data_IF_322544798629
#
_entry.id   IF_322544798629
#
_cell.length_a   1.000
_cell.length_b   1.000
_cell.length_c   1.000
_cell.angle_alpha   90.00
_cell.angle_beta   90.00
_cell.angle_gamma   90.00
#
_symmetry.space_group_name_H-M   'P 1'
#
loop_
_entity.id
_entity.type
_entity.pdbx_description
1 polymer ?
#
# COMPACT_ATOMS: atom_id res chain seq x y z
N UNK A 1 44.62 6.78 -14.41
CA UNK A 1 43.38 7.17 -15.03
C UNK A 1 43.54 8.31 -13.37
N UNK A 2 42.94 9.86 -13.76
CA UNK A 2 42.61 10.45 -12.54
C UNK A 2 41.63 10.28 -11.97
N UNK A 3 41.13 9.94 -10.90
CA UNK A 3 39.93 9.91 -9.89
C UNK A 3 39.63 11.45 -9.44
N UNK A 4 38.67 12.06 -10.20
CA UNK A 4 38.27 13.41 -9.60
C UNK A 4 37.16 12.76 -8.64
N UNK A 5 37.50 13.06 -7.40
CA UNK A 5 36.36 13.19 -6.04
C UNK A 5 35.90 13.87 -6.19
N UNK A 6 34.80 14.12 -6.83
CA UNK A 6 34.09 15.38 -6.48
C UNK A 6 33.58 15.86 -5.25
N UNK A 7 34.32 16.50 -4.24
CA UNK A 7 33.50 16.77 -3.04
C UNK A 7 32.78 17.69 -3.34
N UNK A 8 31.41 17.63 -3.02
CA UNK A 8 30.05 18.25 -2.49
C UNK A 8 30.38 19.14 -2.08
N UNK A 9 30.53 20.33 -2.52
CA UNK A 9 31.05 21.78 -1.61
C UNK A 9 29.55 21.30 -0.41
N UNK A 10 30.04 21.67 0.83
CA UNK A 10 28.97 21.99 1.95
C UNK A 10 27.81 22.97 2.01
N UNK A 11 28.35 23.66 1.01
CA UNK A 11 26.78 24.74 0.60
C UNK A 11 25.68 24.38 -0.52
N UNK A 12 26.49 22.86 -1.17
CA UNK A 12 25.18 22.82 -2.34
C UNK A 12 24.72 21.46 -1.69
N UNK A 13 25.41 20.69 -0.62
CA UNK A 13 24.79 19.77 0.48
C UNK A 13 23.42 20.38 0.87
N UNK A 14 23.81 21.80 1.94
CA UNK A 14 22.78 22.62 3.01
C UNK A 14 21.35 22.87 1.83
N UNK A 15 21.60 23.29 0.63
CA UNK A 15 21.17 23.47 -0.23
C UNK A 15 19.78 22.43 -1.05
N UNK A 16 20.33 21.14 -0.88
CA UNK A 16 19.69 20.11 -1.33
C UNK A 16 19.03 19.58 -0.07
N UNK A 17 19.20 19.88 1.21
CA UNK A 17 19.19 19.54 2.31
C UNK A 17 17.66 20.26 3.02
N UNK A 18 17.81 21.58 2.42
CA UNK A 18 16.66 22.64 2.29
C UNK A 18 15.58 22.43 1.71
N UNK A 19 15.77 22.20 0.54
CA UNK A 19 14.89 21.82 -1.05
C UNK A 19 14.03 20.12 -0.66
N UNK A 20 14.85 19.39 -0.17
CA UNK A 20 14.06 18.42 0.18
C UNK A 20 13.22 18.04 1.50
N UNK A 21 13.88 19.15 2.45
CA UNK A 21 13.03 19.44 3.85
C UNK A 21 11.75 20.47 3.19
N UNK A 22 11.44 21.29 2.34
CA UNK A 22 10.07 22.05 1.65
C UNK A 22 9.41 21.11 0.82
N UNK A 23 10.53 20.13 -0.02
CA UNK A 23 9.18 19.22 -0.11
C UNK A 23 8.64 18.68 0.55
N UNK A 24 9.22 17.87 1.05
CA UNK A 24 8.31 16.97 2.45
C UNK A 24 7.78 17.72 3.16
N UNK A 25 7.90 18.76 3.41
CA UNK A 25 6.88 20.31 3.90
C UNK A 25 5.40 19.73 3.37
N UNK A 26 5.82 20.39 2.02
CA UNK A 26 4.50 20.65 0.74
C UNK A 26 3.48 19.57 0.97
N UNK A 27 4.20 18.05 0.40
CA UNK A 27 3.78 16.75 0.58
C UNK A 27 2.76 16.23 1.74
N UNK A 28 3.24 16.59 2.94
CA UNK A 28 2.89 16.49 4.03
C UNK A 28 1.58 17.19 4.16
N UNK A 29 1.80 18.59 3.42
CA UNK A 29 0.47 19.30 3.69
C UNK A 29 -0.32 18.81 3.35
N UNK A 30 0.07 18.48 1.99
CA UNK A 30 -1.19 18.32 0.82
C UNK A 30 -2.15 17.16 1.32
N UNK A 31 -1.37 16.10 1.88
CA UNK A 31 -1.79 15.05 2.45
C UNK A 31 -3.04 15.67 4.03
N UNK A 32 -2.61 16.23 4.68
CA UNK A 32 -3.33 16.86 5.81
C UNK A 32 -4.80 17.26 5.20
N UNK A 33 -4.34 18.42 4.45
CA UNK A 33 -5.23 19.42 3.95
C UNK A 33 -6.37 18.11 3.03
N UNK A 34 -5.77 17.20 2.12
CA UNK A 34 -6.84 16.95 1.57
C UNK A 34 -7.45 15.67 2.23
N UNK A 35 -6.91 15.13 3.77
CA UNK A 35 -7.77 14.44 4.62
C UNK A 35 -8.94 15.26 5.93
N UNK A 36 -8.82 16.55 5.75
CA UNK A 36 -9.14 17.12 6.54
C UNK A 36 -10.33 18.36 5.68
N UNK A 37 -10.57 18.21 4.57
CA UNK A 37 -11.19 19.19 4.15
C UNK A 37 -12.38 17.85 3.40
N UNK A 38 -12.04 17.22 2.65
CA UNK A 38 -12.55 16.03 2.33
C UNK A 38 -14.03 15.25 2.95
N UNK A 39 -13.91 15.27 4.02
CA UNK A 39 -15.11 15.22 4.48
C UNK A 39 -16.27 16.11 4.47
N UNK A 40 -15.60 17.74 4.24
CA UNK A 40 -16.58 18.64 4.38
C UNK A 40 -17.27 18.71 2.59
N UNK A 41 -16.87 18.08 1.85
CA UNK A 41 -17.80 17.54 0.61
C UNK A 41 -18.48 16.35 0.69
N UNK A 42 -18.66 15.61 1.34
CA UNK A 42 -19.42 14.31 1.41
C UNK A 42 -18.64 13.15 1.67
N UNK A 43 -19.82 12.29 2.14
CA UNK A 43 -18.77 10.81 2.84
C UNK A 43 -18.29 9.61 1.72
N UNK A 44 -17.01 9.36 1.14
CA UNK A 44 -16.39 8.50 0.51
C UNK A 44 -17.25 7.25 0.33
N UNK A 45 -17.31 6.92 -0.86
CA UNK A 45 -18.62 5.82 -1.11
C UNK A 45 -18.01 4.26 -0.48
N UNK A 46 -16.50 4.33 -0.62
CA UNK A 46 -15.79 2.56 -0.08
C UNK A 46 -16.32 3.12 2.00
N UNK A 47 -15.86 3.92 2.29
CA UNK A 47 -15.90 4.15 3.32
C UNK A 47 -17.39 4.12 3.75
N UNK A 48 -18.48 4.73 3.27
CA UNK A 48 -20.19 4.51 3.47
C UNK A 48 -20.30 3.00 3.39
N UNK A 49 -19.79 1.66 2.33
CA UNK A 49 -19.91 0.50 1.93
C UNK A 49 -19.72 -0.17 3.96
N UNK A 50 -18.44 0.03 4.05
CA UNK A 50 -17.28 -0.39 5.18
C UNK A 50 -18.48 -0.07 6.14
N UNK A 51 -19.08 1.21 6.45
CA UNK A 51 -20.07 0.89 7.60
C UNK A 51 -21.32 0.47 7.08
N UNK A 52 -21.90 0.56 6.15
CA UNK A 52 -23.17 -0.26 5.80
C UNK A 52 -22.91 -1.71 6.26
N UNK A 53 -22.02 -2.11 6.08
CA UNK A 53 -21.91 -3.72 6.16
C UNK A 53 -21.55 -3.96 7.65
N UNK A 54 -21.26 -2.76 8.47
CA UNK A 54 -20.97 -3.28 10.09
C UNK A 54 -22.55 -2.98 10.97
N UNK A 55 -23.34 -1.95 10.08
CA UNK A 55 -24.38 -1.45 10.77
C UNK A 55 -26.09 -2.66 10.14
N UNK A 56 -25.55 -3.27 8.91
CA UNK A 56 -26.78 -3.95 8.30
C UNK A 56 -26.54 -5.21 8.44
N UNK A 57 -26.77 -5.82 9.91
CA UNK A 57 -26.66 -7.63 10.30
C UNK A 57 -26.27 -8.43 8.95
N UNK A 58 -25.05 -8.28 8.43
CA UNK A 58 -24.61 -8.80 7.40
C UNK A 58 -23.06 -8.48 7.35
N UNK A 59 -22.03 -9.24 7.79
CA UNK A 59 -20.67 -8.57 7.53
C UNK A 59 -20.63 -9.74 6.59
N UNK A 60 -19.57 -9.14 5.72
CA UNK A 60 -18.94 -9.56 4.02
C UNK A 60 -19.49 -9.70 3.65
N UNK A 61 -20.76 -9.19 3.60
CA UNK A 61 -21.61 -9.31 1.83
C UNK A 61 -21.27 -8.08 1.04
N UNK A 62 -21.26 -7.39 1.84
CA UNK A 62 -20.96 -5.71 0.78
C UNK A 62 -19.72 -5.41 0.84
N UNK A 63 -18.55 -5.91 1.82
CA UNK A 63 -17.43 -5.44 1.48
C UNK A 63 -16.01 -6.60 1.44
N UNK A 64 -16.62 -7.55 1.35
CA UNK A 64 -15.62 -8.84 0.93
C UNK A 64 -14.19 -8.92 1.61
N UNK A 65 -14.44 -8.24 2.87
CA UNK A 65 -13.23 -7.73 4.05
C UNK A 65 -13.68 -9.31 4.82
N UNK A 66 -12.31 -10.33 5.19
CA UNK A 66 -12.41 -10.60 6.51
C UNK A 66 -13.11 -10.14 7.40
N UNK A 67 -14.13 -10.83 8.38
CA UNK A 67 -14.29 -10.55 9.23
C UNK A 67 -14.20 -9.87 10.51
N UNK A 68 -12.56 -10.11 10.92
CA UNK A 68 -11.84 -9.00 12.25
C UNK A 68 -11.55 -7.96 11.16
N UNK A 69 -11.71 -7.48 9.68
CA UNK A 69 -11.84 -6.09 9.56
C UNK A 69 -12.95 -5.51 10.09
N UNK A 70 -14.09 -5.58 10.39
CA UNK A 70 -14.92 -5.12 10.88
C UNK A 70 -14.76 -4.80 12.58
N UNK A 71 -14.38 -5.17 13.07
CA UNK A 71 -13.62 -4.36 14.46
C UNK A 71 -12.84 -2.90 14.24
N UNK A 72 -11.93 -3.24 13.33
CA UNK A 72 -11.05 -1.90 12.77
C UNK A 72 -11.94 -0.90 12.58
N UNK A 73 -12.86 -1.23 11.42
CA UNK A 73 -14.25 -0.44 10.87
C UNK A 73 -15.01 0.62 12.60
N UNK A 74 -15.47 -0.61 13.09
CA UNK A 74 -16.93 -0.42 14.10
C UNK A 74 -16.54 0.47 14.90
N UNK A 75 -15.02 1.49 15.37
CA UNK A 75 -15.31 2.72 16.35
C UNK A 75 -15.28 3.94 15.29
N UNK A 76 -15.20 3.75 14.45
CA UNK A 76 -15.04 5.03 13.12
C UNK A 76 -17.01 4.84 12.67
N UNK A 77 -17.48 4.13 13.32
CA UNK A 77 -18.92 3.34 12.65
C UNK A 77 -19.90 4.52 13.71
N UNK A 78 -19.25 4.47 14.87
CA UNK A 78 -20.11 5.07 16.23
C UNK A 78 -20.55 6.78 16.14
N UNK A 79 -19.43 7.69 15.52
CA UNK A 79 -19.75 8.69 15.86
C UNK A 79 -20.57 8.88 14.38
N UNK A 80 -21.38 10.49 14.50
CA UNK A 80 -21.89 10.47 13.10
C UNK A 80 -20.98 10.16 11.62
N UNK A 81 -21.40 10.06 10.30
CA UNK A 81 -20.73 9.41 9.40
C UNK A 81 -20.20 10.51 8.97
N UNK A 82 -19.96 11.79 8.33
CA UNK A 82 -18.89 12.44 8.57
C UNK A 82 -17.80 13.03 9.68
N UNK A 83 -17.91 12.65 10.57
CA UNK A 83 -16.88 12.35 11.86
C UNK A 83 -16.49 10.99 11.77
N UNK A 84 -17.10 10.03 11.88
CA UNK A 84 -16.01 8.56 11.36
C UNK A 84 -15.61 8.97 10.23
N UNK A 85 -15.79 9.26 9.13
CA UNK A 85 -15.21 9.66 8.22
C UNK A 85 -13.94 10.84 8.04
N UNK A 86 -13.65 11.65 8.48
CA UNK A 86 -12.64 12.46 9.28
C UNK A 86 -11.53 11.52 9.95
N UNK A 87 -12.31 10.80 11.23
CA UNK A 87 -11.44 9.79 11.89
C UNK A 87 -10.63 8.82 10.61
N UNK A 88 -11.39 7.92 10.11
CA UNK A 88 -11.13 7.11 9.40
C UNK A 88 -9.88 7.86 8.00
N UNK A 89 -10.08 9.13 7.71
CA UNK A 89 -9.41 10.08 6.82
C UNK A 89 -7.61 10.11 7.60
N UNK A 90 -8.03 10.42 8.99
CA UNK A 90 -7.13 10.79 9.74
C UNK A 90 -6.32 9.49 10.01
N UNK A 91 -6.85 8.74 10.28
CA UNK A 91 -6.30 7.46 10.18
C UNK A 91 -5.45 6.73 9.17
N UNK A 92 -5.64 6.51 8.13
CA UNK A 92 -5.24 6.40 6.98
C UNK A 92 -4.01 7.31 6.82
N UNK A 93 -4.19 8.83 6.44
CA UNK A 93 -2.99 9.83 6.74
C UNK A 93 -2.28 9.61 7.43
N UNK A 94 -2.13 9.22 9.08
CA UNK A 94 -1.56 9.06 9.48
C UNK A 94 -0.21 7.64 9.37
N UNK A 95 -0.83 6.49 8.36
CA UNK A 95 -0.61 5.77 8.01
C UNK A 95 0.41 5.65 6.64
N UNK A 96 -0.05 6.25 5.75
CA UNK A 96 0.89 6.59 4.77
C UNK A 96 1.70 7.74 5.24
N UNK A 97 1.61 8.51 5.99
CA UNK A 97 2.81 9.61 6.90
C UNK A 97 4.15 8.80 7.51
N UNK A 98 3.79 7.58 8.23
CA UNK A 98 4.36 6.82 8.63
C UNK A 98 5.35 5.94 7.77
N UNK A 99 4.59 5.22 7.10
CA UNK A 99 4.84 4.25 5.78
C UNK A 99 5.79 4.66 5.42
N UNK A 100 5.63 6.14 4.60
CA UNK A 100 6.81 7.26 3.71
C UNK A 100 7.99 7.35 4.06
N UNK A 101 8.34 7.72 5.68
CA UNK A 101 9.00 8.54 6.58
C UNK A 101 9.63 7.17 6.72
N UNK A 102 9.22 5.55 7.23
CA UNK A 102 9.69 4.07 7.25
C UNK A 102 11.22 4.04 6.18
N UNK A 103 9.61 4.04 4.71
CA UNK A 103 10.77 3.87 3.69
C UNK A 103 11.44 4.47 2.58
N UNK A 104 11.42 5.52 4.05
CA UNK A 104 12.52 7.08 3.10
C UNK A 104 11.90 7.49 1.53
N UNK A 105 10.72 7.16 1.56
CA UNK A 105 9.79 7.93 0.18
C UNK A 105 9.88 9.13 -0.43
N UNK A 106 9.39 9.59 -1.00
CA UNK A 106 8.97 11.03 -1.36
C UNK A 106 7.48 11.83 -1.45
N UNK A 107 7.11 12.19 0.05
CA UNK A 107 6.55 12.97 0.27
C UNK A 107 5.46 13.71 -0.71
N UNK A 108 6.36 14.37 -1.71
CA UNK A 108 5.19 15.26 -2.63
C UNK A 108 4.88 14.32 -3.61
N UNK A 109 5.87 13.67 -4.02
CA UNK A 109 5.23 13.11 -5.68
C UNK A 109 4.37 11.79 -5.26
N UNK A 110 4.54 11.50 -3.59
CA UNK A 110 3.22 10.18 -3.55
C UNK A 110 1.68 11.09 -3.28
N UNK A 111 1.77 12.51 -2.41
CA UNK A 111 0.32 13.14 -2.53
C UNK A 111 -0.16 13.72 -3.53
N UNK A 112 0.73 13.66 -4.68
CA UNK A 112 0.24 14.18 -6.61
C UNK A 112 -0.39 13.06 -7.17
N UNK A 113 0.26 11.99 -6.38
CA UNK A 113 -0.67 10.15 -6.85
C UNK A 113 -2.02 10.16 -7.10
N UNK A 114 -2.40 9.67 -7.81
CA UNK A 114 -3.57 9.38 -8.50
C UNK A 114 -3.91 8.54 -7.25
N UNK A 115 -3.01 7.32 -7.05
CA UNK A 115 -3.52 6.24 -5.57
C UNK A 115 -3.70 7.16 -4.26
N UNK A 116 -2.89 8.06 -4.10
CA UNK A 116 -3.33 8.77 -2.78
C UNK A 116 -4.76 9.71 -2.74
N UNK A 117 -5.02 10.45 -3.81
CA UNK A 117 -5.92 11.35 -3.71
C UNK A 117 -7.28 10.82 -3.92
N UNK A 118 -7.04 9.22 -4.84
CA UNK A 118 -8.47 8.59 -4.78
C UNK A 118 -8.38 8.32 -3.81
N UNK A 119 -7.32 7.14 -3.14
CA UNK A 119 -7.89 6.38 -1.99
C UNK A 119 -8.21 7.44 -0.94
N UNK A 120 -7.95 8.83 -0.35
CA UNK A 120 -8.62 9.94 0.19
C UNK A 120 -10.16 10.14 0.05
N UNK A 121 -10.25 10.89 -1.03
CA UNK A 121 -11.27 10.79 -1.39
C UNK A 121 -12.38 9.92 -1.39
N UNK A 122 -12.02 8.55 -1.81
CA UNK A 122 -13.03 7.34 -1.47
C UNK A 122 -13.23 6.49 0.07
N UNK A 123 -12.01 7.30 0.56
CA UNK A 123 -12.11 6.23 1.77
C UNK A 123 -11.50 4.98 1.69
N UNK A 124 -11.18 4.84 1.19
CA UNK A 124 -10.31 3.56 1.16
C UNK A 124 -9.17 3.32 2.25
N UNK A 125 -8.93 1.92 2.49
CA UNK A 125 -7.69 1.47 3.68
C UNK A 125 -6.53 1.13 3.36
N UNK A 126 -5.90 1.82 2.17
CA UNK A 126 -4.21 1.43 1.68
C UNK A 126 -3.32 2.59 2.96
N UNK A 127 -3.78 3.46 3.39
CA UNK A 127 -3.10 3.74 4.52
C UNK A 127 -2.91 3.17 5.86
N UNK A 128 -3.68 2.02 5.93
CA UNK A 128 -4.08 1.50 7.17
C UNK A 128 -2.79 0.24 6.33
N UNK A 129 -3.13 -0.21 5.36
CA UNK A 129 -2.28 -1.27 4.71
C UNK A 129 -0.77 -0.99 4.52
N UNK A 130 -0.65 0.05 4.96
CA UNK A 130 0.54 0.83 4.24
C UNK A 130 1.32 0.89 5.72
N UNK A 131 0.47 1.25 6.96
CA UNK A 131 1.07 1.35 7.92
C UNK A 131 0.97 -0.13 8.42
N UNK A 132 0.58 -0.92 8.24
CA UNK A 132 0.79 -2.43 8.47
C UNK A 132 1.93 -3.08 7.71
N UNK A 133 2.11 -2.51 6.99
CA UNK A 133 3.61 -2.58 6.07
C UNK A 133 4.52 -2.59 6.89
N UNK A 134 4.75 -1.19 6.77
CA UNK A 134 5.77 -0.51 8.10
C UNK A 134 6.03 -1.16 9.41
N UNK A 135 4.93 -1.29 10.10
CA UNK A 135 4.96 -1.99 11.18
C UNK A 135 5.47 -3.69 10.90
N UNK A 136 5.02 -3.68 9.95
CA UNK A 136 5.47 -5.41 9.55
C UNK A 136 6.93 -5.65 9.49
N UNK A 137 7.64 -4.56 8.33
CA UNK A 137 8.98 -4.47 8.20
C UNK A 137 9.74 -3.92 9.54
N UNK A 138 9.55 -2.88 9.92
CA UNK A 138 10.08 -2.17 11.03
C UNK A 138 9.54 -2.57 12.88
N UNK A 139 8.84 -2.74 13.03
CA UNK A 139 8.48 -2.66 14.45
C UNK A 139 9.04 -3.83 15.19
N UNK A 140 8.92 -3.67 16.54
CA UNK A 140 9.16 -4.98 17.39
C UNK A 140 8.30 -6.33 16.73
N UNK A 141 8.80 -7.34 17.71
CA UNK A 141 7.78 -8.63 17.01
C UNK A 141 6.36 -8.52 17.41
N UNK A 142 5.59 -8.14 18.43
CA UNK A 142 4.33 -7.89 18.83
C UNK A 142 3.84 -6.95 18.04
N UNK A 143 4.28 -5.50 18.02
CA UNK A 143 3.83 -4.76 16.91
C UNK A 143 4.29 -4.96 15.66
N UNK A 144 5.16 -5.54 15.03
CA UNK A 144 5.05 -6.21 13.48
C UNK A 144 3.65 -7.18 13.28
N UNK A 145 3.63 -7.89 14.44
CA UNK A 145 1.94 -8.64 14.19
C UNK A 145 0.40 -7.71 14.31
N UNK A 146 0.68 -6.99 14.97
CA UNK A 146 -0.46 -5.34 14.42
C UNK A 146 -0.44 -5.07 12.84
N UNK A 147 0.48 -4.93 12.47
CA UNK A 147 1.21 -4.72 11.18
C UNK A 147 0.31 -5.87 10.27
N UNK A 148 0.83 -7.66 10.24
CA UNK A 148 0.49 -8.16 9.61
C UNK A 148 -1.33 -8.01 9.61
N UNK A 149 -1.54 -7.93 10.70
CA UNK A 149 -3.20 -8.34 10.79
C UNK A 149 -3.59 -7.11 10.18
N UNK A 150 -3.48 -5.83 10.41
CA UNK A 150 -3.84 -4.80 9.31
C UNK A 150 -3.59 -5.19 7.72
N UNK A 151 -2.53 -5.92 7.38
CA UNK A 151 -2.48 -6.53 6.07
C UNK A 151 -3.25 -7.39 5.69
N UNK A 152 -3.61 -8.20 6.68
CA UNK A 152 -4.55 -9.17 6.25
C UNK A 152 -5.82 -8.57 6.25
N UNK A 153 -6.29 -7.49 6.46
CA UNK A 153 -7.57 -6.69 6.36
C UNK A 153 -8.22 -6.63 4.96
N UNK A 154 -6.80 -6.43 3.91
CA UNK A 154 -7.08 -6.42 2.39
C UNK A 154 -6.14 -7.44 2.08
N UNK A 155 -6.74 -8.48 1.88
CA UNK A 155 -5.65 -10.14 1.80
C UNK A 155 -5.34 -9.44 0.09
N UNK A 156 -6.07 -8.96 -1.05
CA UNK A 156 -5.97 -8.77 -2.19
C UNK A 156 -4.34 -7.25 -2.27
N UNK A 157 -3.67 -6.63 -1.34
CA UNK A 157 -3.12 -6.29 -1.01
C UNK A 157 -1.91 -6.99 0.38
N UNK A 158 -2.62 -7.52 0.88
CA UNK A 158 -1.16 -8.01 2.06
C UNK A 158 -1.01 -9.67 1.81
N UNK A 159 -1.57 -10.15 1.09
CA UNK A 159 -1.25 -11.52 1.08
C UNK A 159 0.00 -11.83 1.01
N UNK A 160 0.76 -11.19 0.04
CA UNK A 160 2.15 -11.54 -0.53
C UNK A 160 3.63 -10.64 0.57
N UNK A 161 2.78 -9.51 0.63
CA UNK A 161 3.87 -8.60 2.22
C UNK A 161 3.67 -9.38 2.89
N UNK A 162 2.39 -10.07 3.13
CA UNK A 162 2.37 -11.00 4.56
C UNK A 162 3.72 -11.84 4.72
N UNK A 163 3.81 -13.07 3.54
CA UNK A 163 4.50 -13.86 3.24
C UNK A 163 6.11 -12.83 2.56
N UNK A 164 6.41 -12.30 2.44
CA UNK A 164 7.48 -11.56 2.87
C UNK A 164 7.93 -11.28 3.99
N UNK A 165 7.06 -10.79 4.71
CA UNK A 165 7.61 -9.78 6.11
C UNK A 165 8.05 -11.01 6.99
N UNK A 166 7.31 -12.15 6.75
CA UNK A 166 7.36 -13.80 7.77
C UNK A 166 8.94 -14.20 7.41
N UNK A 167 9.09 -14.05 5.99
CA UNK A 167 10.07 -14.88 5.26
C UNK A 167 11.35 -14.21 5.51
N UNK A 168 11.52 -12.63 5.91
CA UNK A 168 12.43 -11.64 5.60
C UNK A 168 13.14 -11.86 7.24
N UNK A 169 12.05 -11.67 8.25
CA UNK A 169 12.12 -11.44 9.72
C UNK A 169 12.17 -12.97 10.68
N UNK A 170 12.27 -14.47 9.64
CA UNK A 170 12.10 -15.71 10.54
C UNK A 170 11.56 -15.65 12.05
N UNK A 171 10.36 -14.70 12.08
CA UNK A 171 10.60 -14.11 13.64
C UNK A 171 8.92 -14.85 13.65
N UNK A 172 8.40 -16.37 13.88
CA UNK A 172 7.31 -16.46 14.27
C UNK A 172 5.82 -15.42 15.30
N UNK A 173 6.95 -14.97 16.05
CA UNK A 173 5.99 -14.56 16.87
C UNK A 173 5.18 -13.28 16.40
N UNK A 174 5.94 -12.87 15.13
CA UNK A 174 4.85 -11.65 14.43
C UNK A 174 3.62 -12.57 14.21
N UNK A 175 3.30 -13.55 14.23
CA UNK A 175 2.01 -14.54 13.65
C UNK A 175 1.21 -14.53 15.29
N UNK A 176 1.35 -14.27 16.41
CA UNK A 176 0.88 -14.22 17.68
C UNK A 176 -0.51 -13.54 17.52
N UNK A 177 -0.44 -12.17 17.46
CA UNK A 177 -1.61 -11.41 17.16
C UNK A 177 -2.88 -11.13 16.10
N UNK A 178 -2.55 -11.97 15.07
CA UNK A 178 -2.70 -11.91 13.94
C UNK A 178 -3.84 -13.20 13.68
N UNK A 179 -3.42 -14.41 14.63
CA UNK A 179 -3.90 -15.57 15.32
C UNK A 179 -4.93 -15.62 16.34
N UNK A 180 -4.58 -14.67 17.28
CA UNK A 180 -5.45 -14.13 18.32
C UNK A 180 -6.83 -13.68 17.86
N UNK A 181 -6.65 -12.62 16.97
CA UNK A 181 -7.57 -11.99 15.80
C UNK A 181 -8.66 -12.59 15.24
N UNK A 182 -8.12 -13.82 14.83
CA UNK A 182 -8.80 -14.46 13.83
C UNK A 182 -9.20 -15.37 14.69
N UNK A 183 -8.69 -15.78 15.56
CA UNK A 183 -9.87 -16.46 16.79
C UNK A 183 -10.61 -16.19 17.30
N UNK A 184 -10.62 -14.92 18.11
CA UNK A 184 -11.33 -14.22 19.29
C UNK A 184 -12.78 -13.78 18.08
N UNK A 185 -12.79 -13.37 16.39
CA UNK A 185 -13.33 -13.50 15.59
C UNK A 185 -14.25 -14.89 15.12
N UNK A 186 -13.63 -15.98 15.51
CA UNK A 186 -14.41 -17.37 15.28
C UNK A 186 -15.01 -17.46 16.57
N UNK A 187 -15.02 -16.61 17.43
CA UNK A 187 -15.21 -17.16 18.80
C UNK A 187 -16.72 -16.36 18.72
N UNK A 188 -16.20 -14.69 18.05
CA UNK A 188 -17.61 -13.96 18.42
C UNK A 188 -18.61 -14.35 17.18
N UNK A 189 -17.94 -14.03 16.19
CA UNK A 189 -19.15 -14.61 14.67
C UNK A 189 -18.88 -16.14 14.15
N UNK A 190 -18.67 -16.87 15.20
CA UNK A 190 -18.99 -18.67 14.60
C UNK A 190 -17.67 -18.65 13.16
N UNK A 191 -18.09 -19.68 12.21
CA UNK A 191 -17.11 -20.23 11.69
C UNK A 191 -17.51 -19.44 10.36
N UNK A 192 -17.25 -18.39 10.00
CA UNK A 192 -17.71 -17.16 9.22
C UNK A 192 -17.18 -17.25 7.39
N UNK A 193 -15.65 -18.06 7.50
CA UNK A 193 -15.12 -18.53 6.59
C UNK A 193 -15.80 -19.11 5.45
N UNK A 194 -16.06 -19.86 5.53
CA UNK A 194 -17.23 -20.70 4.25
C UNK A 194 -18.19 -20.10 3.69
N UNK A 195 -18.91 -18.78 4.17
CA UNK A 195 -19.93 -17.80 4.06
C UNK A 195 -19.52 -16.67 3.63
N UNK A 196 -17.96 -16.33 3.55
CA UNK A 196 -17.16 -15.39 3.06
C UNK A 196 -16.42 -15.62 1.92
N UNK A 197 -15.58 -16.86 2.17
CA UNK A 197 -15.25 -17.35 0.48
C UNK A 197 -16.44 -17.97 -0.66
N UNK A 198 -18.17 -18.20 0.31
CA UNK A 198 -19.15 -18.00 -0.66
C UNK A 198 -19.45 -16.82 -1.23
N UNK A 199 -19.53 -15.81 -0.72
CA UNK A 199 -19.33 -14.32 -1.10
C UNK A 199 -18.53 -13.90 -2.02
N UNK A 200 -17.44 -15.08 -2.43
CA UNK A 200 -16.52 -14.18 -2.88
C UNK A 200 -16.76 -14.90 -4.77
N UNK A 201 -17.03 -16.19 -4.44
CA UNK A 201 -17.48 -16.77 -5.44
C UNK A 201 -19.23 -16.91 -6.22
N UNK A 202 -19.76 -15.98 -5.78
CA UNK A 202 -20.87 -15.73 -6.84
C UNK A 202 -20.89 -16.04 -8.37
N UNK A 203 -21.10 -16.77 -8.84
CA UNK A 203 -21.39 -16.57 -10.51
C UNK A 203 -22.32 -15.66 -10.58
N UNK A 204 -21.44 -14.72 -11.47
CA UNK A 204 -22.48 -13.05 -12.07
C UNK A 204 -21.96 -11.99 -10.62
N UNK A 205 -20.97 -12.06 -10.20
CA UNK A 205 -20.53 -10.90 -9.02
C UNK A 205 -19.55 -10.20 -9.91
N UNK A 206 -19.38 -10.85 -10.98
CA UNK A 206 -18.05 -9.87 -11.63
C UNK A 206 -18.78 -8.57 -12.35
N UNK A 207 -19.34 -8.07 -11.23
CA UNK A 207 -20.18 -6.66 -11.96
C UNK A 207 -18.48 -5.70 -11.72
N UNK A 208 -18.28 -5.20 -13.24
CA UNK A 208 -17.06 -3.56 -12.69
C UNK A 208 -17.34 -2.41 -11.79
N UNK A 209 -18.71 -2.69 -10.99
CA UNK A 209 -19.47 -1.71 -9.72
C UNK A 209 -18.96 -2.32 -8.45
N UNK A 210 -18.60 -3.64 -8.56
CA UNK A 210 -18.10 -3.65 -7.20
C UNK A 210 -16.30 -3.67 -6.62
N UNK A 211 -16.14 -3.59 -6.01
CA UNK A 211 -14.82 -2.35 -5.86
C UNK A 211 -14.00 -3.81 -5.09
N UNK A 212 -14.54 -5.05 -5.60
CA UNK A 212 -13.12 -5.44 -4.82
C UNK A 212 -13.35 -6.99 -5.76
N UNK A 213 -12.65 -7.47 -6.98
CA UNK A 213 -12.64 -8.61 -7.69
C UNK A 213 -11.04 -9.70 -6.98
N UNK A 214 -11.66 -10.06 -6.51
CA UNK A 214 -10.90 -11.52 -5.50
C UNK A 214 -10.07 -12.54 -6.84
N UNK A 215 -10.80 -12.54 -7.90
CA UNK A 215 -10.37 -13.58 -8.91
C UNK A 215 -8.61 -13.39 -8.93
N UNK A 216 -8.00 -14.19 -8.73
CA UNK A 216 -6.54 -14.51 -8.65
C UNK A 216 -6.35 -14.32 -10.90
N UNK A 217 -5.29 -13.68 -10.82
CA UNK A 217 -5.01 -13.68 -12.07
C UNK A 217 -3.77 -14.91 -12.53
N UNK A 218 -4.26 -16.09 -13.23
CA UNK A 218 -3.62 -16.92 -13.05
C UNK A 218 -2.54 -17.47 -14.02
N UNK A 219 -2.32 -16.13 -15.11
CA UNK A 219 -0.84 -16.25 -15.41
C UNK A 219 0.22 -15.00 -14.47
N UNK A 220 -0.40 -14.51 -13.46
CA UNK A 220 0.56 -13.52 -12.62
C UNK A 220 0.73 -13.97 -11.34
N UNK A 221 0.33 -15.88 -11.33
CA UNK A 221 0.84 -16.63 -10.48
C UNK A 221 2.12 -17.34 -10.29
N UNK A 222 2.37 -17.01 -11.65
CA UNK A 222 4.02 -17.45 -11.95
C UNK A 222 5.29 -16.62 -11.60
N UNK A 223 4.64 -14.81 -11.28
CA UNK A 223 5.43 -14.23 -10.51
C UNK A 223 5.78 -14.56 -9.38
N UNK A 224 5.24 -15.49 -8.50
CA UNK A 224 4.97 -15.53 -6.97
C UNK A 224 6.44 -16.38 -7.07
N UNK A 225 6.48 -17.63 -7.58
CA UNK A 225 7.36 -18.69 -7.80
C UNK A 225 9.06 -17.87 -8.40
N UNK A 226 9.02 -16.53 -8.87
CA UNK A 226 10.01 -15.84 -9.55
C UNK A 226 10.33 -14.95 -8.88
N UNK A 227 9.45 -14.67 -8.06
CA UNK A 227 9.55 -13.49 -6.40
C UNK A 227 10.93 -14.25 -5.69
N UNK A 228 10.27 -15.14 -5.43
CA UNK A 228 11.27 -16.62 -4.50
C UNK A 228 12.46 -16.77 -4.84
N UNK A 229 12.66 -16.69 -6.37
CA UNK A 229 13.79 -17.11 -6.34
C UNK A 229 14.87 -16.03 -7.15
N UNK A 230 14.95 -15.38 -7.61
CA UNK A 230 14.89 -14.07 -8.45
C UNK A 230 15.44 -12.90 -7.50
N UNK A 231 14.13 -12.53 -6.67
CA UNK A 231 14.18 -10.92 -5.54
C UNK A 231 13.19 -11.17 -4.48
N UNK A 232 13.76 -12.36 -3.99
CA UNK A 232 13.89 -12.93 -2.46
C UNK A 232 13.79 -11.53 -1.13
N UNK A 233 14.04 -10.52 -1.78
CA UNK A 233 14.95 -9.24 -0.69
C UNK A 233 14.33 -8.52 -0.65
N UNK A 234 13.80 -8.60 -1.99
CA UNK A 234 12.90 -6.73 -2.54
C UNK A 234 11.68 -6.96 -2.50
N UNK A 235 11.48 -6.29 -1.16
CA UNK A 235 10.06 -5.91 -1.11
C UNK A 235 9.07 -5.50 -2.58
N UNK A 236 9.91 -4.44 -3.24
CA UNK A 236 9.10 -3.81 -4.17
C UNK A 236 8.86 -4.26 -5.22
N UNK A 237 9.56 -5.51 -5.22
CA UNK A 237 9.37 -6.27 -6.67
C UNK A 237 8.26 -7.09 -5.99
N UNK A 238 8.27 -7.88 -4.50
CA UNK A 238 6.85 -8.34 -4.38
C UNK A 238 5.74 -7.87 -4.24
N UNK A 239 5.23 -6.33 -3.73
CA UNK A 239 4.41 -5.23 -4.13
C UNK A 239 3.95 -5.29 -5.47
N UNK A 240 4.96 -5.28 -6.45
CA UNK A 240 4.53 -5.00 -7.40
C UNK A 240 3.78 -6.31 -8.52
N UNK A 241 4.93 -7.66 -7.81
CA UNK A 241 3.88 -8.88 -8.34
C UNK A 241 2.87 -9.20 -7.85
N UNK A 242 2.26 -8.68 -6.44
CA UNK A 242 0.99 -8.60 -5.93
C UNK A 242 -0.09 -7.97 -7.11
N UNK A 243 0.25 -6.83 -7.03
CA UNK A 243 -0.51 -6.15 -8.75
C UNK A 243 -0.73 -7.25 -9.50
N UNK A 244 0.26 -7.60 -10.27
CA UNK A 244 0.22 -8.40 -11.17
C UNK A 244 -0.26 -10.01 -11.12
N UNK A 245 -0.90 -10.70 -10.16
CA UNK A 245 -1.39 -11.19 -9.37
C UNK A 245 -3.01 -11.19 -9.69
N UNK A 246 -3.13 -10.28 -9.61
CA UNK A 246 -4.87 -9.61 -9.14
C UNK A 246 -5.11 -8.62 -10.61
N UNK A 247 -6.15 -9.63 -11.22
CA UNK A 247 -6.79 -9.03 -12.76
C UNK A 247 -7.54 -7.24 -12.26
N UNK A 248 -7.85 -7.34 -11.25
CA UNK A 248 -8.38 -5.81 -10.54
C UNK A 248 -7.95 -5.32 -9.61
N UNK A 249 -6.33 -5.03 -9.64
CA UNK A 249 -5.35 -4.08 -8.74
C UNK A 249 -5.46 -2.75 -9.57
N UNK A 250 -7.14 -2.26 -8.68
CA UNK A 250 -7.02 -0.96 -8.87
C UNK A 250 -5.98 0.06 -9.03
N UNK A 251 -6.27 1.44 -9.71
CA UNK A 251 -5.22 2.12 -9.82
C UNK A 251 -4.85 2.77 -8.04
N UNK A 252 -5.82 2.69 -7.16
CA UNK A 252 -5.93 3.26 -6.37
C UNK A 252 -5.36 2.46 -4.95
N UNK A 253 -5.07 1.21 -5.28
CA UNK A 253 -4.00 0.27 -4.69
C UNK A 253 -2.97 0.23 -4.67
N UNK A 254 -1.72 1.32 -6.06
CA UNK A 254 -0.33 1.29 -5.68
C UNK A 254 -0.40 1.76 -5.22
N UNK A 255 -1.05 2.89 -4.21
CA UNK A 255 -0.18 3.59 -2.81
C UNK A 255 0.53 3.07 -2.19
N UNK A 256 0.29 1.88 -1.64
CA UNK A 256 1.31 0.96 -1.00
C UNK A 256 2.70 0.35 -1.55
N UNK A 257 2.61 0.72 -3.00
CA UNK A 257 3.58 0.34 -3.99
C UNK A 257 4.35 1.65 -4.02
N UNK A 258 3.67 2.95 -3.86
CA UNK A 258 4.11 4.02 -3.75
C UNK A 258 4.83 4.46 -2.85
N UNK A 259 4.51 4.36 -1.16
CA UNK A 259 4.92 4.40 -0.43
C UNK A 259 6.21 3.52 -0.17
N UNK A 260 6.22 2.84 -0.46
CA UNK A 260 7.42 1.92 -0.50
C UNK A 260 9.05 1.47 -1.43
N UNK A 261 8.43 2.72 -2.64
CA UNK A 261 9.25 3.18 -3.51
C UNK A 261 9.40 4.34 -3.91
N UNK A 262 10.63 4.30 -4.69
CA UNK A 262 10.24 5.32 -5.22
C UNK A 262 10.05 5.64 -6.95
N UNK A 263 8.91 5.62 -7.01
CA UNK A 263 7.89 5.67 -7.74
C UNK A 263 8.72 7.17 -9.24
N UNK A 264 8.72 7.12 -10.35
CA UNK A 264 9.45 7.95 -10.99
C UNK A 264 8.08 9.42 -11.50
N UNK A 265 8.02 10.17 -11.62
CA UNK A 265 7.32 11.21 -11.84
C UNK A 265 6.05 11.10 -13.19
N UNK A 266 6.88 10.66 -14.08
CA UNK A 266 5.83 9.86 -15.50
C UNK A 266 5.02 8.60 -14.97
N UNK A 267 5.48 8.00 -14.28
CA UNK A 267 4.75 6.49 -14.09
C UNK A 267 3.35 7.38 -13.03
N UNK A 268 3.68 8.39 -12.48
CA UNK A 268 2.38 9.24 -11.56
C UNK A 268 1.25 10.03 -12.92
N UNK A 269 1.95 10.65 -14.12
CA UNK A 269 1.52 11.61 -14.94
C UNK A 269 0.87 10.28 -15.74
N UNK A 270 1.72 9.09 -15.87
CA UNK A 270 0.69 7.98 -16.86
C UNK A 270 -0.47 7.27 -16.05
N UNK A 271 -0.42 7.52 -14.95
CA UNK A 271 -2.12 7.24 -14.26
C UNK A 271 -2.69 8.15 -14.13
N UNK A 272 -2.11 9.18 -14.34
CA UNK A 272 -3.46 10.46 -14.39
C UNK A 272 -3.91 10.34 -15.95
N UNK A 273 -3.07 10.12 -16.97
CA UNK A 273 -3.47 10.17 -18.09
C UNK A 273 -4.44 8.99 -18.07
N UNK A 274 -4.26 7.85 -17.64
CA UNK A 274 -4.97 6.16 -18.01
C UNK A 274 -6.65 6.70 -17.24
N UNK A 275 -6.90 7.55 -16.65
CA UNK A 275 -7.95 7.85 -15.92
C UNK A 275 -8.64 8.79 -17.02
N UNK A 276 -7.86 10.01 -17.13
CA UNK A 276 -9.03 11.39 -17.53
C UNK A 276 -8.96 10.93 -19.39
N UNK A 277 -8.36 9.63 -19.92
CA UNK A 277 -8.64 8.96 -21.04
C UNK A 277 -9.56 7.91 -21.19
N UNK A 278 -10.15 7.47 -19.90
CA UNK A 278 -11.31 6.86 -19.36
C UNK A 278 -11.33 5.35 -20.24
N UNK A 279 -10.25 5.24 -20.63
CA UNK A 279 -9.88 4.23 -21.55
C UNK A 279 -9.95 2.95 -21.00
N UNK A 280 -10.49 1.61 -20.99
CA UNK A 280 -10.03 0.37 -20.62
C UNK A 280 -8.51 0.25 -21.08
N UNK A 281 -7.29 0.93 -20.64
CA UNK A 281 -5.81 1.16 -20.77
C UNK A 281 -5.59 -0.30 -20.20
N UNK A 282 -5.12 -1.57 -21.12
CA UNK A 282 -5.26 -2.65 -20.09
C UNK A 282 -4.13 -2.30 -18.76
N UNK A 283 -5.03 -3.13 -17.93
CA UNK A 283 -4.89 -3.40 -16.67
C UNK A 283 -3.34 -3.67 -15.92
N UNK A 284 -2.82 -4.37 -17.09
CA UNK A 284 -1.91 -4.98 -17.32
C UNK A 284 0.09 -3.84 -17.17
N UNK A 285 -0.86 -2.87 -18.01
CA UNK A 285 0.52 -1.73 -18.50
C UNK A 285 0.95 -1.41 -17.33
N UNK A 286 -0.03 -0.91 -16.36
CA UNK A 286 0.47 -0.14 -15.30
C UNK A 286 1.43 -1.01 -14.42
N UNK A 287 1.02 -2.01 -14.06
CA UNK A 287 2.07 -2.65 -13.20
C UNK A 287 3.46 -3.18 -14.12
N UNK A 288 3.44 -3.23 -15.23
CA UNK A 288 4.26 -3.59 -16.30
C UNK A 288 5.16 -2.27 -16.17
N UNK A 289 4.47 -1.38 -16.45
CA UNK A 289 5.35 0.24 -16.37
C UNK A 289 6.04 0.45 -15.01
N UNK A 290 5.17 0.33 -13.90
CA UNK A 290 6.10 -0.03 -12.86
C UNK A 290 7.06 -0.94 -12.19
N UNK A 291 7.02 -2.08 -13.05
CA UNK A 291 7.76 -3.38 -13.01
C UNK A 291 9.37 -2.06 -13.70
N UNK A 292 9.13 -2.02 -14.81
CA UNK A 292 10.43 -1.26 -15.78
C UNK A 292 10.76 0.31 -14.88
N UNK A 293 9.84 0.79 -14.10
CA UNK A 293 10.41 1.79 -13.43
C UNK A 293 11.25 1.25 -12.05
N UNK A 294 10.79 0.60 -11.89
CA UNK A 294 11.42 -0.15 -10.15
C UNK A 294 12.85 -1.03 -10.82
N UNK A 295 13.12 -1.73 -11.62
CA UNK A 295 13.90 -2.33 -12.45
C UNK A 295 14.93 -0.98 -13.15
N UNK A 296 14.65 -0.02 -13.61
CA UNK A 296 15.15 0.96 -14.00
C UNK A 296 15.59 1.53 -12.51
N UNK A 297 15.09 1.78 -11.36
CA UNK A 297 15.44 2.72 -10.38
C UNK A 297 16.86 1.64 -9.88
N UNK A 298 16.17 0.40 -9.69
CA UNK A 298 17.68 -0.71 -9.42
C UNK A 298 18.65 -0.45 -10.19
N UNK A 299 18.76 -0.22 -11.36
CA UNK A 299 19.72 -0.52 -12.06
C UNK A 299 20.70 1.07 -11.94
N UNK A 300 19.80 1.93 -11.42
CA UNK A 300 20.27 3.32 -11.72
C UNK A 300 21.38 3.23 -9.60
N UNK A 301 20.39 2.73 -8.68
CA UNK A 301 21.00 2.51 -7.57
C UNK A 301 21.88 1.57 -7.85
N UNK A 302 22.52 0.61 -8.41
CA UNK A 302 23.13 -0.52 -8.49
C UNK A 302 24.42 0.08 -9.11
N UNK A 303 24.08 0.77 -10.17
CA UNK A 303 25.22 1.69 -11.18
C UNK A 303 25.79 2.45 -9.76
N UNK A 304 24.66 3.27 -9.37
CA UNK A 304 25.87 4.43 -8.18
C UNK A 304 26.54 3.58 -7.08
N UNK A 305 25.98 2.96 -6.99
CA UNK A 305 26.80 1.67 -5.36
C UNK A 305 28.07 0.90 -5.86
N UNK A 306 28.26 0.36 -7.65
CA UNK A 306 29.17 -0.10 -7.61
C UNK A 306 30.39 1.37 -8.03
N UNK A 307 29.80 2.52 -8.76
CA UNK A 307 30.70 3.78 -9.09
C UNK A 307 31.23 3.93 -7.19
N UNK A 308 30.46 4.06 -6.20
CA UNK A 308 31.04 4.13 -5.01
C UNK A 308 32.27 3.46 -4.23
N UNK A 309 31.93 2.26 -4.27
CA UNK A 309 32.61 0.93 -4.20
C UNK A 309 33.73 0.77 -5.05
N UNK A 310 33.47 1.05 -6.15
CA UNK A 310 35.32 1.13 -6.80
C UNK A 310 35.89 2.22 -6.43
N UNK A 311 35.49 3.49 -6.06
CA UNK A 311 36.13 4.99 -5.49
C UNK A 311 36.18 4.53 -4.15
N UNK A 312 35.70 3.22 -3.49
CA UNK A 312 36.49 3.13 -2.39
C UNK A 312 37.50 2.21 -2.32
N UNK A 313 37.66 1.39 -3.26
CA UNK A 313 38.50 0.05 -3.19
C UNK A 313 39.55 0.50 -3.98
N UNK A 314 40.14 1.83 -4.02
CA UNK A 314 41.06 2.60 -4.57
C UNK A 314 41.79 3.54 -3.91
N UNK A 315 41.37 3.41 -2.26
CA UNK A 315 41.86 4.59 -1.32
C UNK A 315 42.33 3.37 -0.35
N UNK A 316 43.69 3.60 -0.56
CA UNK A 316 44.23 2.88 0.70
C UNK A 316 43.93 3.28 2.19
#
# INVERSE_FOLDING_TARGET
MYTCTMKIPPQLLKLYQLFQNSRNIIGITVLMVLSLITPLFGVGGDFSAFIAAVTRIGYGVHTWNPYPFYWLVEPFALPPLQWGFLLWLLLNMLGYLYAIDKFHGDFLSFSWSYPAIYGILTGQSEGIAALGLALGMFAPSWVAGIGIAFLSFKTHLGLVPIIFIIAYRRDWRVLIIPIVLYLASFLYWGWWIPEWLGNMYMPGSVEWRLSHNTSLFPWGLIFIPLAWFWWRNSLSMWLIIQGLTMPYYTLYSYSIVYVACQVPWWVTAFMWLSIIVNHPIPKMIVPFLLMIAVQHQLEIYQKRVSFVNTVRGFMP
#
